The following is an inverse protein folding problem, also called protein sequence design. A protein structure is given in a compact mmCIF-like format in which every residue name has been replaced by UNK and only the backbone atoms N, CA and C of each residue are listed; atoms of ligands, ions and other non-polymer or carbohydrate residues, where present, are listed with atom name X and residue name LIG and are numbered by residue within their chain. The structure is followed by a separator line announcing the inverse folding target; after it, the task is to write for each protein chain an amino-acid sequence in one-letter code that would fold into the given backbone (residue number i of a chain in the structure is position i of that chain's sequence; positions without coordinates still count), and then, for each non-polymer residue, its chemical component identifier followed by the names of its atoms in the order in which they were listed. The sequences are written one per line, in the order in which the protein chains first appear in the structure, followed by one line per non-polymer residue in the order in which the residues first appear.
data_IF_916216058903
#
_entry.id   IF_916216058903
#
_cell.length_a   1.000
_cell.length_b   1.000
_cell.length_c   1.000
_cell.angle_alpha   90.00
_cell.angle_beta   90.00
_cell.angle_gamma   90.00
#
_symmetry.space_group_name_H-M   'P 1'
#
loop_
_entity.id
_entity.type
_entity.pdbx_description
1 polymer ?
#
# COMPACT_ATOMS: atom_id res chain seq x y z
N UNK A 1 -3.28 32.21 -24.00
CA UNK A 1 -2.81 31.73 -22.44
C UNK A 1 -4.02 30.89 -21.85
N UNK A 2 -3.21 29.51 -22.15
CA UNK A 2 -4.38 28.03 -21.80
C UNK A 2 -3.97 27.81 -20.60
N UNK A 3 -4.32 27.99 -19.83
CA UNK A 3 -4.10 27.46 -18.10
C UNK A 3 -4.87 26.14 -18.02
N UNK A 4 -2.79 25.25 -18.37
CA UNK A 4 -3.82 23.79 -17.70
C UNK A 4 -4.26 23.52 -16.52
N UNK A 5 -5.59 23.23 -16.70
CA UNK A 5 -6.32 22.79 -15.45
C UNK A 5 -5.45 21.89 -15.09
N UNK A 6 -4.91 21.58 -13.68
CA UNK A 6 -4.00 20.06 -13.20
C UNK A 6 -5.69 20.15 -12.97
N UNK A 7 -5.19 18.34 -13.16
CA UNK A 7 -6.74 17.65 -13.05
C UNK A 7 -6.43 17.42 -11.22
N UNK A 8 -7.55 17.41 -10.57
CA UNK A 8 -7.87 17.46 -9.06
C UNK A 8 -6.78 16.26 -9.35
N UNK A 9 -6.12 16.13 -8.32
CA UNK A 9 -5.36 14.32 -7.75
C UNK A 9 -6.60 14.12 -7.32
N UNK A 10 -7.48 13.22 -7.76
CA UNK A 10 -8.75 12.63 -7.23
C UNK A 10 -8.16 11.44 -6.39
N UNK A 11 -7.93 11.64 -5.04
CA UNK A 11 -7.64 10.83 -3.87
C UNK A 11 -8.49 9.70 -4.22
N UNK A 12 -7.84 8.59 -4.71
CA UNK A 12 -8.23 7.15 -5.31
C UNK A 12 -9.02 6.72 -4.02
N UNK A 13 -10.08 6.12 -3.89
CA UNK A 13 -10.87 5.28 -2.42
C UNK A 13 -9.44 4.27 -2.59
N UNK A 14 -9.60 3.40 -1.78
CA UNK A 14 -9.02 2.59 -1.56
C UNK A 14 -9.45 1.34 -2.22
N UNK A 15 -11.06 1.01 -2.88
CA UNK A 15 -11.89 0.51 -3.68
C UNK A 15 -11.29 0.60 -4.99
N UNK A 16 -10.72 1.63 -5.65
CA UNK A 16 -10.62 2.18 -7.09
C UNK A 16 -9.20 2.19 -7.00
N UNK A 17 -7.84 1.89 -5.57
CA UNK A 17 -6.74 1.08 -5.74
C UNK A 17 -6.61 0.04 -5.89
N UNK A 18 -7.84 -1.24 -5.34
CA UNK A 18 -7.76 -2.62 -4.92
C UNK A 18 -8.15 -2.75 -7.01
N UNK A 19 -9.21 -2.17 -7.22
CA UNK A 19 -9.32 -2.41 -8.76
C UNK A 19 -8.52 -2.38 -10.05
N UNK A 20 -7.57 -1.08 -9.70
CA UNK A 20 -6.85 -0.87 -10.35
C UNK A 20 -5.16 -1.75 -10.46
N UNK A 21 -4.97 -2.35 -8.77
CA UNK A 21 -4.46 -3.50 -8.96
C UNK A 21 -4.52 -4.81 -9.05
N UNK A 22 -5.82 -4.92 -9.47
CA UNK A 22 -6.23 -6.10 -9.97
C UNK A 22 -6.10 -6.41 -11.34
N UNK A 23 -5.89 -5.15 -12.16
CA UNK A 23 -5.84 -4.67 -13.86
C UNK A 23 -4.45 -4.91 -13.94
N UNK A 24 -3.33 -4.73 -12.74
CA UNK A 24 -2.36 -4.89 -13.04
C UNK A 24 -1.53 -3.48 -12.87
N UNK A 25 -1.83 -2.27 -11.99
CA UNK A 25 -1.32 -0.98 -12.15
C UNK A 25 -0.76 -1.08 -10.52
N UNK A 26 0.70 -1.36 -10.85
CA UNK A 26 1.73 -1.73 -9.89
C UNK A 26 1.52 -0.35 -8.68
N UNK A 27 1.55 1.00 -9.16
CA UNK A 27 1.31 1.66 -8.23
C UNK A 27 0.14 2.20 -7.48
N UNK A 28 -1.00 1.73 -8.28
CA UNK A 28 -1.73 1.26 -7.01
C UNK A 28 -1.66 0.07 -5.92
N UNK A 29 -0.80 -1.01 -6.27
CA UNK A 29 -0.51 -1.84 -5.65
C UNK A 29 0.20 -1.30 -4.17
N UNK A 30 1.11 -0.87 -4.51
CA UNK A 30 2.01 -0.15 -3.74
C UNK A 30 1.71 0.76 -2.61
N UNK A 31 0.80 1.28 -3.44
CA UNK A 31 0.13 2.01 -2.65
C UNK A 31 -0.74 1.93 -1.34
N UNK A 32 -1.45 0.44 -2.15
CA UNK A 32 -1.85 -0.43 -0.63
C UNK A 32 -0.85 -1.16 -0.07
N UNK A 33 0.38 -1.46 -0.06
CA UNK A 33 1.08 -2.11 0.35
C UNK A 33 1.22 -0.86 1.62
N UNK A 34 2.18 0.62 0.92
CA UNK A 34 2.44 1.10 1.97
C UNK A 34 1.28 2.11 2.74
N UNK A 35 0.02 1.86 2.98
CA UNK A 35 -1.07 1.85 3.39
C UNK A 35 -0.86 1.01 5.01
N UNK A 36 -1.15 -0.21 4.57
CA UNK A 36 -1.03 -1.33 4.89
C UNK A 36 0.44 -1.99 5.92
N UNK A 37 1.50 -2.03 5.54
CA UNK A 37 2.63 -2.04 6.53
C UNK A 37 2.77 -2.07 7.33
N UNK A 38 2.23 -0.61 8.05
CA UNK A 38 2.41 -0.68 9.68
C UNK A 38 1.41 -1.53 11.10
N UNK A 39 0.55 -1.91 9.85
CA UNK A 39 -0.65 -2.44 10.70
C UNK A 39 -0.48 -4.15 9.99
N UNK A 40 0.51 -4.21 9.42
CA UNK A 40 1.39 -5.64 9.42
C UNK A 40 1.97 -6.25 9.87
N UNK A 41 3.19 -5.09 10.03
CA UNK A 41 4.12 -4.98 11.06
C UNK A 41 3.57 -5.49 12.43
N UNK A 42 2.61 -4.64 12.67
CA UNK A 42 2.45 -4.30 14.60
C UNK A 42 1.78 -5.78 14.55
N UNK A 43 0.87 -6.72 13.53
CA UNK A 43 0.48 -7.86 13.93
C UNK A 43 1.56 -9.26 14.04
N UNK A 44 2.79 -8.52 12.78
CA UNK A 44 3.85 -9.81 13.03
C UNK A 44 4.20 -9.86 14.35
N UNK A 45 4.50 -8.41 14.75
CA UNK A 45 5.43 -8.39 16.15
C UNK A 45 4.97 -8.47 17.51
N UNK A 46 3.66 -8.31 17.24
CA UNK A 46 2.54 -9.21 18.27
C UNK A 46 3.03 -10.69 18.52
N UNK A 47 3.02 -11.26 17.21
CA UNK A 47 3.23 -12.70 17.65
C UNK A 47 4.38 -13.22 17.55
N UNK A 48 5.47 -12.38 17.01
CA UNK A 48 7.24 -12.75 16.83
C UNK A 48 7.59 -12.09 18.16
N UNK A 49 7.19 -11.18 18.58
CA UNK A 49 8.53 -10.63 20.10
C UNK A 49 9.87 -10.41 19.68
N UNK A 50 9.86 -9.84 17.95
CA UNK A 50 10.76 -9.74 17.49
C UNK A 50 10.99 -8.56 16.37
N UNK A 51 11.21 -7.26 16.99
CA UNK A 51 11.27 -6.75 15.71
C UNK A 51 11.74 -6.82 14.00
N UNK A 52 12.87 -7.65 14.13
CA UNK A 52 13.47 -8.29 12.88
C UNK A 52 13.12 -9.37 12.06
N UNK A 53 12.59 -10.39 12.88
CA UNK A 53 11.56 -11.06 12.37
C UNK A 53 10.35 -10.66 11.96
N UNK A 54 9.59 -10.06 12.96
CA UNK A 54 8.30 -9.02 12.19
C UNK A 54 8.40 -8.31 10.89
N UNK A 55 9.44 -8.00 10.69
CA UNK A 55 10.03 -6.71 9.28
C UNK A 55 9.94 -7.47 7.91
N UNK A 56 10.55 -8.78 8.76
CA UNK A 56 10.79 -9.90 7.43
C UNK A 56 9.37 -10.37 7.20
N UNK A 57 8.66 -11.05 8.06
CA UNK A 57 7.44 -11.19 7.58
C UNK A 57 6.36 -10.42 7.03
N UNK A 58 6.72 -9.15 7.70
CA UNK A 58 6.01 -7.92 6.64
C UNK A 58 5.94 -7.86 5.33
N UNK A 59 7.39 -8.26 4.89
CA UNK A 59 7.83 -7.86 3.50
C UNK A 59 8.21 -9.06 2.87
N UNK A 60 7.52 -10.16 3.30
CA UNK A 60 6.91 -11.64 2.96
C UNK A 60 5.63 -11.37 2.74
N UNK A 61 4.95 -10.82 2.81
CA UNK A 61 3.18 -11.20 2.76
C UNK A 61 3.21 -10.24 1.94
N UNK A 62 3.56 -9.41 1.31
CA UNK A 62 3.60 -9.00 0.13
C UNK A 62 4.49 -8.83 -1.16
N UNK A 63 4.70 -9.84 -1.27
CA UNK A 63 5.80 -10.02 -2.15
C UNK A 63 5.01 -10.50 -3.33
#
# INVERSE_FOLDING_TARGET
MNGARLAPVAFMTEQELIEQALEGDLDAFNTLVLQYQDLAYNVAYHIMDDPAAAADATQEAVI
#
